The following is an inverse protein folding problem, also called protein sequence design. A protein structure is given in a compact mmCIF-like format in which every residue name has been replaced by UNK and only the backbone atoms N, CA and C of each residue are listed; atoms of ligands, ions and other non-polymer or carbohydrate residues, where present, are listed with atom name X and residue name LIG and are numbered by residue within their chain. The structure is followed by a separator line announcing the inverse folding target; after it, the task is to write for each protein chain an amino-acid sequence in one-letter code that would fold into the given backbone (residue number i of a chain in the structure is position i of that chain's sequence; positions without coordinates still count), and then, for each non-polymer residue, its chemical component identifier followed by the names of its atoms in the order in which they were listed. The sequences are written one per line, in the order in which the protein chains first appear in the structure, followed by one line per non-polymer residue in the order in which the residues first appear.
data_IF_016968145692
#
_entry.id   IF_016968145692
#
_cell.length_a   1.000
_cell.length_b   1.000
_cell.length_c   1.000
_cell.angle_alpha   90.00
_cell.angle_beta   90.00
_cell.angle_gamma   90.00
#
_symmetry.space_group_name_H-M   'P 1'
#
loop_
_entity.id
_entity.type
_entity.pdbx_description
1 polymer ?
#
# COMPACT_ATOMS: atom_id res chain seq x y z
N UNK A 1 67.42 22.67 -2.81
CA UNK A 1 65.86 22.73 -3.42
C UNK A 1 65.26 21.05 -3.07
N UNK A 2 63.96 21.64 -2.06
CA UNK A 2 63.08 20.66 -2.30
C UNK A 2 62.32 20.87 -2.92
N UNK A 3 61.64 20.20 -3.85
CA UNK A 3 60.37 20.41 -4.72
C UNK A 3 59.30 19.87 -3.93
N UNK A 4 58.09 20.24 -3.62
CA UNK A 4 57.14 20.31 -3.35
C UNK A 4 56.17 19.97 -4.50
N UNK A 5 55.59 18.61 -4.16
CA UNK A 5 54.51 18.31 -5.11
C UNK A 5 53.18 18.57 -4.82
N UNK A 6 53.08 19.32 -5.44
CA UNK A 6 51.20 20.16 -5.36
C UNK A 6 50.61 18.50 -5.87
N UNK A 7 49.72 18.33 -4.94
CA UNK A 7 48.45 17.13 -5.57
C UNK A 7 47.10 18.74 -6.00
N UNK A 8 46.92 18.44 -7.06
CA UNK A 8 45.56 19.08 -7.43
C UNK A 8 44.51 18.28 -7.28
N UNK A 9 43.56 18.17 -5.99
CA UNK A 9 42.30 17.91 -6.02
C UNK A 9 41.54 18.36 -6.68
N UNK A 10 40.79 17.10 -7.56
CA UNK A 10 39.55 17.55 -8.40
C UNK A 10 38.32 17.48 -7.23
N UNK A 11 37.93 18.49 -6.88
CA UNK A 11 36.63 18.49 -6.59
C UNK A 11 35.95 17.97 -7.24
N UNK A 12 35.24 16.66 -7.80
CA UNK A 12 34.04 16.73 -8.87
C UNK A 12 32.53 17.04 -7.84
N UNK A 13 32.28 18.36 -7.63
CA UNK A 13 30.93 19.02 -7.10
C UNK A 13 30.07 18.39 -8.08
N UNK A 14 29.33 17.78 -7.20
CA UNK A 14 28.17 16.99 -7.95
C UNK A 14 27.08 17.62 -7.52
N UNK A 15 26.44 18.81 -8.44
CA UNK A 15 25.49 19.53 -8.20
C UNK A 15 24.44 18.55 -8.38
N UNK A 16 23.90 18.24 -7.02
CA UNK A 16 22.87 18.07 -6.55
C UNK A 16 21.73 19.18 -6.53
N UNK A 17 20.89 19.04 -7.79
CA UNK A 17 19.91 19.91 -8.19
C UNK A 17 19.52 19.67 -7.03
N UNK A 18 18.62 20.30 -5.99
CA UNK A 18 17.20 19.87 -5.24
C UNK A 18 16.15 19.59 -5.84
N UNK A 19 16.01 18.49 -6.06
CA UNK A 19 14.46 18.13 -6.41
C UNK A 19 13.36 19.04 -6.24
N UNK A 20 13.20 19.64 -7.17
CA UNK A 20 11.49 20.54 -7.02
C UNK A 20 10.17 20.06 -6.12
N UNK A 21 10.45 20.85 -5.21
CA UNK A 21 9.21 19.78 -4.45
C UNK A 21 8.53 19.36 -4.92
N UNK A 22 7.88 18.17 -4.76
CA UNK A 22 6.98 16.84 -5.98
C UNK A 22 5.63 18.08 -5.20
N UNK A 23 4.99 18.38 -6.50
CA UNK A 23 4.22 19.59 -6.50
C UNK A 23 2.76 18.29 -5.56
N UNK A 24 1.89 18.90 -4.75
CA UNK A 24 0.65 17.91 -3.81
C UNK A 24 -0.16 17.68 -4.91
N UNK A 25 -0.83 16.77 -5.34
CA UNK A 25 -1.93 16.31 -6.25
C UNK A 25 -3.24 16.92 -5.51
N UNK A 26 -4.29 17.68 -6.39
CA UNK A 26 -5.67 18.15 -6.39
C UNK A 26 -6.09 17.07 -5.55
N UNK A 27 -6.03 15.47 -6.61
CA UNK A 27 -6.98 14.56 -5.67
C UNK A 27 -5.54 13.17 -5.90
N UNK A 28 -6.10 12.53 -5.05
CA UNK A 28 -4.94 10.93 -5.17
C UNK A 28 -5.98 9.60 -4.28
N UNK A 29 -6.05 8.90 -5.50
CA UNK A 29 -6.61 7.59 -4.87
C UNK A 29 -5.35 6.52 -5.11
N UNK A 30 -5.02 6.28 -3.77
CA UNK A 30 -3.69 4.84 -3.76
C UNK A 30 -4.61 3.58 -3.48
N UNK A 31 -5.67 3.48 -3.39
CA UNK A 31 -6.21 2.22 -3.42
C UNK A 31 -5.54 1.05 -2.30
N UNK A 32 -4.76 2.10 -1.31
CA UNK A 32 -3.80 0.91 -0.37
C UNK A 32 -4.62 0.79 0.97
N UNK A 33 -5.70 1.51 1.28
CA UNK A 33 -6.07 1.33 2.43
C UNK A 33 -6.93 0.37 3.15
N UNK A 34 -6.27 -0.19 3.73
CA UNK A 34 -6.68 -1.13 5.01
C UNK A 34 -8.19 -1.59 5.37
N UNK A 35 -9.01 -2.82 5.19
CA UNK A 35 -9.92 -3.32 5.21
C UNK A 35 -11.84 -2.87 5.08
N UNK A 36 -12.02 -3.56 4.78
CA UNK A 36 -13.69 -3.64 4.32
C UNK A 36 -13.76 -3.36 2.73
N UNK A 37 -14.58 -4.34 2.24
CA UNK A 37 -14.50 -3.99 0.73
C UNK A 37 -15.85 -3.01 0.65
N UNK A 38 -16.12 -2.04 2.05
CA UNK A 38 -17.07 -1.38 1.90
C UNK A 38 -16.85 0.18 2.11
N UNK A 39 -15.61 0.06 2.23
CA UNK A 39 -14.75 1.25 3.15
C UNK A 39 -14.45 2.49 1.45
N UNK A 40 -14.85 3.55 1.46
CA UNK A 40 -14.59 4.48 0.53
C UNK A 40 -13.22 4.05 0.08
N UNK A 41 -13.24 4.73 -1.27
CA UNK A 41 -11.72 4.89 -1.81
C UNK A 41 -10.97 6.40 -1.09
N UNK A 42 -10.42 6.51 -0.54
CA UNK A 42 -9.84 7.64 0.17
C UNK A 42 -8.69 9.02 -0.63
N UNK A 43 -9.51 9.70 -0.58
CA UNK A 43 -8.60 11.32 -1.75
C UNK A 43 -7.63 11.54 -0.83
N UNK A 44 -6.50 11.14 -0.91
CA UNK A 44 -4.62 11.67 -0.21
C UNK A 44 -4.37 12.86 -0.88
N UNK A 45 -5.03 13.85 -1.49
CA UNK A 45 -4.86 14.80 -2.33
C UNK A 45 -5.25 16.58 -1.35
N UNK A 46 -4.99 17.47 -1.94
CA UNK A 46 -5.16 18.77 -1.01
C UNK A 46 -6.65 18.87 -0.69
N UNK A 47 -7.34 19.41 1.01
CA UNK A 47 -8.69 19.17 1.16
C UNK A 47 -9.17 20.41 0.65
N UNK A 48 -10.27 19.93 0.14
CA UNK A 48 -11.40 18.99 1.09
C UNK A 48 -11.01 17.84 0.70
N UNK A 49 -11.19 16.81 1.60
CA UNK A 49 -11.09 15.73 0.55
C UNK A 49 -12.09 14.97 -0.35
N UNK A 50 -12.28 14.76 -0.87
CA UNK A 50 -13.91 13.79 -1.75
C UNK A 50 -13.55 12.59 -1.83
N UNK A 51 -13.64 11.80 -1.01
CA UNK A 51 -13.56 9.94 -0.91
C UNK A 51 -14.46 9.74 -1.86
N UNK A 52 -14.05 8.81 -2.56
CA UNK A 52 -14.67 7.94 -3.48
C UNK A 52 -15.70 6.56 -2.95
N UNK A 53 -17.18 6.64 -3.40
CA UNK A 53 -17.87 5.63 -3.36
C UNK A 53 -17.79 4.24 -4.68
N UNK A 54 -17.71 3.27 -4.04
CA UNK A 54 -17.48 1.83 -5.01
C UNK A 54 -19.08 1.12 -5.69
N UNK A 55 -19.15 1.79 -7.29
CA UNK A 55 -19.39 0.93 -7.65
C UNK A 55 -19.91 -0.87 -7.27
N UNK A 56 -20.78 -1.54 -7.47
CA UNK A 56 -21.81 -2.66 -6.86
C UNK A 56 -21.18 -4.21 -7.19
N UNK A 57 -19.59 -3.55 -7.95
CA UNK A 57 -18.76 -4.87 -8.99
C UNK A 57 -17.43 -4.62 -8.93
N UNK A 58 -17.10 -3.76 -8.02
CA UNK A 58 -15.65 -2.80 -7.81
C UNK A 58 -14.92 -3.53 -6.50
N UNK A 59 -13.76 -3.99 -6.33
CA UNK A 59 -12.99 -4.45 -5.48
C UNK A 59 -11.70 -3.81 -5.29
N UNK A 60 -10.88 -3.69 -4.22
CA UNK A 60 -9.38 -3.89 -3.89
C UNK A 60 -8.85 -4.89 -4.08
N UNK A 61 -7.54 -5.18 -5.05
CA UNK A 61 -7.05 -6.79 -4.76
C UNK A 61 -5.40 -6.48 -5.04
N UNK A 62 -4.38 -7.27 -4.11
CA UNK A 62 -3.51 -7.24 -3.75
C UNK A 62 -2.82 -7.71 -4.96
N UNK A 63 -2.48 -6.77 -6.35
CA UNK A 63 -1.86 -6.92 -7.46
C UNK A 63 -1.66 -5.61 -7.81
N UNK A 64 -0.29 -4.97 -7.75
CA UNK A 64 0.02 -3.97 -7.77
C UNK A 64 1.50 -3.63 -8.58
N UNK A 65 1.47 -2.24 -9.05
CA UNK A 65 2.17 -2.13 -9.93
C UNK A 65 3.97 -1.97 -9.04
N UNK A 66 4.77 -3.27 -9.14
CA UNK A 66 6.02 -3.41 -8.65
C UNK A 66 5.63 -4.41 -6.82
N UNK A 67 4.53 -4.75 -6.72
CA UNK A 67 3.70 -5.16 -5.67
C UNK A 67 4.60 -5.06 -4.21
N UNK A 68 4.77 -3.53 -4.48
CA UNK A 68 4.85 -2.92 -3.27
C UNK A 68 4.11 -2.06 -2.24
N UNK A 69 2.92 -2.01 -3.26
CA UNK A 69 1.60 -0.89 -2.58
C UNK A 69 0.67 -2.25 -2.41
N UNK A 70 -0.25 -1.98 -1.59
CA UNK A 70 -1.29 -2.58 -0.45
C UNK A 70 -2.42 -3.43 -2.01
N UNK A 71 -3.04 -2.62 -2.49
CA UNK A 71 -4.02 -2.96 -3.16
C UNK A 71 -4.22 -1.94 -4.67
N UNK A 72 -4.48 -2.63 -5.54
CA UNK A 72 -5.21 -1.68 -6.59
C UNK A 72 -6.64 -1.89 -6.60
N UNK A 73 -7.16 -0.91 -7.63
CA UNK A 73 -8.50 -0.92 -7.93
C UNK A 73 -9.14 -2.50 -8.74
N UNK A 74 -10.12 -3.37 -9.05
CA UNK A 74 -10.36 -4.36 -9.51
C UNK A 74 -11.59 -3.82 -10.83
N UNK A 75 -11.13 -3.70 -11.80
CA UNK A 75 -12.12 -3.38 -12.84
C UNK A 75 -12.47 -4.41 -13.97
N UNK A 76 -12.49 -5.83 -13.61
CA UNK A 76 -12.57 -6.69 -14.48
C UNK A 76 -14.09 -6.91 -14.94
N UNK A 77 -15.23 -6.49 -13.53
CA UNK A 77 -16.70 -7.00 -13.48
C UNK A 77 -17.09 -5.79 -14.35
N UNK A 78 -18.39 -5.93 -14.84
CA UNK A 78 -19.42 -5.43 -15.19
C UNK A 78 -20.01 -4.49 -14.00
N UNK A 79 -19.86 -2.86 -14.14
CA UNK A 79 -20.52 -1.81 -13.67
C UNK A 79 -18.94 -1.66 -12.07
N UNK A 80 -18.00 -2.24 -12.55
CA UNK A 80 -16.58 -1.78 -11.84
C UNK A 80 -16.36 -0.40 -12.01
N UNK A 81 -16.32 0.71 -11.43
CA UNK A 81 -16.18 1.68 -10.95
C UNK A 81 -15.91 2.60 -9.99
N UNK A 82 -15.37 3.84 -9.34
CA UNK A 82 -15.40 4.62 -8.64
C UNK A 82 -16.17 6.04 -8.91
N UNK A 83 -16.83 6.45 -7.70
CA UNK A 83 -17.30 7.89 -8.17
C UNK A 83 -17.09 8.58 -6.60
N UNK A 84 -16.86 9.80 -6.52
CA UNK A 84 -17.34 10.62 -5.73
C UNK A 84 -18.70 11.08 -5.16
N UNK A 85 -19.71 10.49 -6.15
CA UNK A 85 -20.96 10.62 -6.10
C UNK A 85 -21.46 12.14 -5.97
N UNK A 86 -20.74 12.48 -5.59
CA UNK A 86 -20.95 14.77 -5.47
C UNK A 86 -19.73 14.79 -6.34
N UNK A 87 -19.83 16.26 -6.88
CA UNK A 87 -19.42 17.33 -7.38
C UNK A 87 -17.83 17.51 -6.31
N UNK A 88 -16.52 17.61 -7.55
CA UNK A 88 -15.49 17.92 -6.89
C UNK A 88 -14.43 19.21 -7.46
N UNK A 89 -15.11 20.44 -6.50
CA UNK A 89 -15.04 22.07 -7.13
C UNK A 89 -13.55 21.90 -7.10
N UNK A 90 -12.86 21.32 -6.92
CA UNK A 90 -11.11 21.51 -6.71
C UNK A 90 -10.26 20.95 -8.01
N UNK A 91 -11.37 20.89 -8.96
CA UNK A 91 -10.77 20.28 -10.20
C UNK A 91 -11.55 20.69 -11.35
N UNK A 92 -12.32 21.74 -10.62
CA UNK A 92 -13.60 22.54 -12.13
C UNK A 92 -12.23 23.46 -12.50
N UNK A 93 -12.69 24.03 -13.89
CA UNK A 93 -12.05 25.66 -14.07
C UNK A 93 -10.74 25.71 -14.59
N UNK A 94 -9.87 24.50 -14.16
CA UNK A 94 -8.50 24.46 -14.16
C UNK A 94 -7.79 24.94 -15.25
N UNK A 95 -7.07 26.20 -15.03
CA UNK A 95 -6.22 25.96 -16.07
C UNK A 95 -5.08 25.50 -16.73
N UNK A 96 -4.65 24.28 -16.02
CA UNK A 96 -3.64 23.36 -16.67
C UNK A 96 -4.46 21.96 -15.94
N UNK A 97 -4.05 20.70 -16.38
CA UNK A 97 -4.32 19.24 -15.71
C UNK A 97 -2.93 18.35 -15.85
N UNK A 98 -2.65 17.76 -14.80
CA UNK A 98 -2.32 16.50 -15.54
C UNK A 98 -3.15 15.54 -14.48
N UNK A 99 -2.84 14.15 -15.15
CA UNK A 99 -3.90 13.25 -14.72
C UNK A 99 -2.67 12.19 -14.97
N UNK A 100 -2.51 11.11 -13.69
CA UNK A 100 -1.98 10.06 -13.96
C UNK A 100 -2.05 8.65 -13.16
N UNK A 101 -2.13 7.47 -13.64
CA UNK A 101 -2.35 6.39 -13.37
C UNK A 101 -1.62 5.00 -13.25
N UNK A 102 -1.44 4.00 -13.13
CA UNK A 102 -1.44 2.80 -13.48
C UNK A 102 -1.91 2.06 -13.92
N UNK A 103 -2.34 1.46 -14.86
CA UNK A 103 -2.61 0.43 -15.45
C UNK A 103 -2.55 -0.94 -15.94
N UNK A 104 -3.36 -1.78 -15.91
CA UNK A 104 -2.98 -3.33 -16.09
C UNK A 104 -4.26 -3.88 -17.11
N UNK A 105 -4.57 -4.18 -18.15
CA UNK A 105 -5.67 -4.68 -18.83
C UNK A 105 -5.61 -6.26 -18.48
N UNK A 106 -6.60 -6.65 -18.68
CA UNK A 106 -7.12 -8.03 -18.04
C UNK A 106 -7.82 -9.18 -19.20
N UNK A 107 -9.05 -8.17 -20.08
CA UNK A 107 -9.30 -8.41 -21.27
C UNK A 107 -9.19 -7.12 -22.29
N UNK A 108 -9.80 -7.49 -23.62
CA UNK A 108 -9.50 -6.43 -24.63
C UNK A 108 -10.96 -5.29 -24.18
N UNK A 109 -10.18 -4.41 -24.24
CA UNK A 109 -11.16 -3.19 -23.70
C UNK A 109 -12.41 -2.88 -25.04
N UNK A 110 -13.02 -2.17 -24.60
CA UNK A 110 -13.93 -0.72 -25.43
C UNK A 110 -13.79 0.51 -26.09
N UNK A 111 -13.54 0.78 -27.49
CA UNK A 111 -13.77 2.00 -27.65
C UNK A 111 -15.02 2.69 -26.22
N UNK A 112 -14.60 3.99 -25.99
CA UNK A 112 -15.08 4.61 -24.99
C UNK A 112 -15.18 4.27 -23.50
N UNK A 113 -14.39 2.99 -23.45
CA UNK A 113 -14.25 2.78 -21.92
C UNK A 113 -13.20 3.84 -20.96
N UNK A 114 -13.63 4.19 -20.08
CA UNK A 114 -13.32 5.14 -19.28
C UNK A 114 -12.37 4.85 -18.02
N UNK A 115 -10.79 5.98 -18.00
CA UNK A 115 -10.10 5.86 -17.13
C UNK A 115 -10.56 6.34 -16.00
N UNK A 116 -10.77 7.93 -16.52
CA UNK A 116 -11.09 9.14 -15.67
C UNK A 116 -12.24 10.23 -16.51
N UNK A 117 -12.87 10.15 -16.05
CA UNK A 117 -14.31 11.11 -16.28
C UNK A 117 -14.72 12.21 -15.28
N UNK A 118 -14.80 13.16 -15.69
CA UNK A 118 -15.35 14.35 -14.81
C UNK A 118 -16.71 15.07 -15.72
N UNK A 119 -16.94 14.29 -16.75
CA UNK A 119 -17.90 14.94 -17.85
C UNK A 119 -19.48 14.87 -17.46
N UNK A 120 -20.30 15.87 -17.39
CA UNK A 120 -21.52 15.79 -17.25
C UNK A 120 -22.80 14.63 -17.82
N UNK A 121 -23.34 14.62 -16.96
CA UNK A 121 -24.75 13.51 -17.98
C UNK A 121 -25.09 14.18 -19.45
N UNK A 122 -25.30 13.32 -20.31
CA UNK A 122 -25.43 14.25 -21.49
C UNK A 122 -27.04 14.54 -21.45
N UNK A 123 -27.90 13.68 -20.85
CA UNK A 123 -29.18 13.81 -20.83
C UNK A 123 -30.30 14.97 -20.31
N UNK A 124 -31.01 15.87 -20.56
CA UNK A 124 -31.43 15.78 -21.91
C UNK A 124 -30.41 16.48 -22.83
N UNK A 125 -29.38 17.40 -22.48
CA UNK A 125 -27.98 18.31 -22.51
C UNK A 125 -27.57 18.82 -21.59
N UNK A 126 -26.12 18.34 -21.17
CA UNK A 126 -25.20 19.58 -19.92
C UNK A 126 -25.76 21.23 -20.60
N UNK A 127 -26.24 21.85 -18.96
CA UNK A 127 -25.98 23.31 -19.26
C UNK A 127 -25.27 24.21 -19.94
N UNK A 128 -25.83 25.21 -20.39
CA UNK A 128 -25.23 25.95 -21.02
C UNK A 128 -23.49 26.40 -20.38
N UNK A 129 -22.83 26.45 -21.12
CA UNK A 129 -21.42 26.68 -20.86
C UNK A 129 -20.75 26.25 -19.43
N UNK A 130 -21.27 24.52 -20.00
CA UNK A 130 -20.97 23.71 -18.73
C UNK A 130 -19.52 22.79 -19.85
N UNK A 131 -18.59 22.51 -19.43
CA UNK A 131 -17.45 21.52 -19.56
C UNK A 131 -17.24 20.18 -18.91
N UNK A 132 -16.04 19.36 -18.51
CA UNK A 132 -16.12 18.21 -18.16
C UNK A 132 -14.92 17.88 -19.32
N UNK A 133 -14.31 16.81 -19.06
CA UNK A 133 -13.72 16.05 -19.54
C UNK A 133 -13.34 14.18 -19.40
N UNK A 134 -12.85 13.52 -20.65
CA UNK A 134 -12.53 12.28 -20.47
C UNK A 134 -11.24 11.80 -20.92
N UNK A 135 -10.36 10.99 -19.81
CA UNK A 135 -9.29 10.18 -19.98
C UNK A 135 -10.03 8.71 -20.40
N UNK A 136 -9.45 7.88 -21.73
CA UNK A 136 -10.16 7.23 -22.52
C UNK A 136 -9.67 6.28 -23.06
N UNK A 137 -10.31 4.94 -23.29
CA UNK A 137 -9.21 3.94 -24.48
C UNK A 137 -10.24 4.46 -25.85
N UNK A 138 -9.20 4.36 -26.60
CA UNK A 138 -9.32 4.79 -28.36
C UNK A 138 -9.22 3.56 -29.20
N UNK A 139 -9.54 3.38 -30.00
CA UNK A 139 -8.93 2.53 -31.00
C UNK A 139 -7.18 3.03 -31.37
N UNK A 140 -6.63 2.08 -31.98
CA UNK A 140 -5.17 2.11 -32.64
C UNK A 140 -5.25 2.33 -33.16
N UNK A 141 -3.86 3.57 -33.50
CA UNK A 141 -3.90 4.12 -35.46
C UNK A 141 -3.97 2.97 -36.36
N UNK A 142 -3.76 1.81 -35.75
CA UNK A 142 -3.75 0.53 -36.92
C UNK A 142 -3.87 -0.76 -36.03
N UNK A 143 -4.28 -1.71 -36.77
CA UNK A 143 -4.40 -3.04 -36.09
C UNK A 143 -5.77 -3.00 -35.62
N UNK A 144 -5.60 -4.26 -34.48
CA UNK A 144 -6.93 -4.72 -33.93
C UNK A 144 -6.94 -4.24 -32.34
N UNK A 145 -8.39 -3.59 -31.84
CA UNK A 145 -8.03 -3.23 -30.82
C UNK A 145 -7.87 -4.16 -29.75
N UNK A 146 -6.72 -4.57 -28.59
CA UNK A 146 -6.91 -5.45 -27.49
C UNK A 146 -6.01 -4.61 -25.85
N UNK A 147 -6.40 -5.48 -25.80
CA UNK A 147 -5.30 -5.14 -24.37
C UNK A 147 -3.80 -4.90 -24.66
N UNK A 148 -3.18 -5.33 -25.99
CA UNK A 148 -1.62 -5.08 -26.24
C UNK A 148 -1.88 -4.06 -27.52
N UNK A 149 -2.59 -3.53 -27.57
CA UNK A 149 -2.67 -2.53 -29.08
C UNK A 149 -3.92 -1.45 -28.83
N UNK A 150 -4.01 -0.38 -27.34
CA UNK A 150 -5.31 0.46 -27.80
C UNK A 150 -4.30 1.52 -27.75
N UNK A 151 -4.95 2.95 -27.75
CA UNK A 151 -4.47 3.89 -27.60
C UNK A 151 -5.52 5.08 -26.46
N UNK A 152 -4.76 5.79 -26.14
CA UNK A 152 -5.86 7.02 -24.72
C UNK A 152 -6.03 8.10 -25.77
N UNK A 153 -7.33 8.72 -25.01
CA UNK A 153 -7.56 9.34 -25.61
C UNK A 153 -8.04 11.11 -24.47
N UNK A 154 -7.70 11.84 -24.55
CA UNK A 154 -8.08 12.63 -23.64
C UNK A 154 -9.11 14.13 -24.02
N UNK A 155 -10.20 14.54 -23.83
CA UNK A 155 -10.88 15.06 -24.25
C UNK A 155 -11.65 16.54 -23.70
N UNK A 156 -11.46 17.18 -23.96
CA UNK A 156 -12.37 18.39 -23.52
C UNK A 156 -13.68 18.42 -24.00
N UNK A 157 -14.61 19.24 -23.31
CA UNK A 157 -16.21 18.82 -23.66
C UNK A 157 -16.23 20.55 -23.22
N UNK A 158 -16.78 20.84 -24.20
CA UNK A 158 -18.14 22.46 -23.57
C UNK A 158 -19.66 22.71 -24.29
N UNK A 159 -20.57 22.43 -23.34
CA UNK A 159 -21.84 22.41 -23.69
C UNK A 159 -22.44 23.50 -24.47
N UNK A 160 -23.39 23.63 -25.15
CA UNK A 160 -23.89 25.15 -25.22
C UNK A 160 -25.44 24.65 -24.75
N UNK A 161 -25.78 23.91 -24.17
CA UNK A 161 -27.14 23.54 -23.92
C UNK A 161 -27.98 23.11 -25.04
N UNK A 162 -27.35 23.28 -25.76
CA UNK A 162 -27.94 22.23 -27.57
C UNK A 162 -27.03 21.44 -28.27
N UNK A 163 -25.93 21.50 -28.08
CA UNK A 163 -24.60 20.61 -28.87
C UNK A 163 -24.03 20.53 -27.79
N UNK A 164 -22.86 19.50 -27.82
CA UNK A 164 -21.93 19.58 -27.20
C UNK A 164 -20.44 19.35 -28.12
N UNK A 165 -19.97 20.31 -27.86
CA UNK A 165 -18.33 20.18 -28.88
C UNK A 165 -17.72 19.57 -27.80
N UNK A 166 -16.56 18.49 -28.55
CA UNK A 166 -15.66 18.06 -28.08
C UNK A 166 -14.21 17.98 -29.02
N UNK A 167 -13.25 18.40 -28.46
CA UNK A 167 -11.96 18.61 -28.55
C UNK A 167 -10.83 17.33 -28.26
N UNK A 168 -10.62 16.33 -28.50
CA UNK A 168 -9.53 15.51 -28.15
C UNK A 168 -8.17 15.26 -29.23
N UNK A 169 -7.23 14.59 -28.71
CA UNK A 169 -6.58 13.89 -29.70
C UNK A 169 -5.84 12.33 -28.62
N UNK A 170 -5.11 11.83 -30.17
CA UNK A 170 -5.30 9.95 -29.35
C UNK A 170 -3.82 9.84 -29.29
N UNK A 171 -3.18 9.20 -28.39
CA UNK A 171 -2.34 8.93 -28.54
C UNK A 171 -1.67 7.47 -29.39
N UNK A 172 -0.30 7.44 -29.62
CA UNK A 172 0.16 6.34 -30.74
C UNK A 172 -0.64 4.87 -29.70
N UNK A 173 -0.17 3.60 -29.94
CA UNK A 173 -0.70 2.43 -29.48
C UNK A 173 0.44 2.05 -28.04
N UNK A 174 -0.23 1.34 -27.60
CA UNK A 174 0.12 1.23 -26.08
C UNK A 174 -0.26 -0.50 -26.10
N UNK A 175 0.43 -1.27 -24.80
CA UNK A 175 0.37 -2.69 -24.69
C UNK A 175 0.37 -2.41 -23.22
N UNK A 176 -0.77 -2.81 -22.47
CA UNK A 176 -0.75 -3.21 -21.19
C UNK A 176 -1.67 -4.64 -21.02
N UNK A 177 -1.47 -5.61 -21.59
CA UNK A 177 -2.06 -6.80 -21.56
C UNK A 177 -1.15 -7.27 -20.45
N UNK A 178 -1.82 -8.00 -19.31
CA UNK A 178 -1.34 -8.60 -18.47
C UNK A 178 -0.26 -8.04 -17.68
N UNK A 179 0.66 -6.73 -18.50
CA UNK A 179 1.39 -6.31 -17.38
C UNK A 179 0.91 -4.37 -17.38
N UNK A 180 1.97 -3.90 -15.83
CA UNK A 180 1.53 -2.41 -15.30
C UNK A 180 2.40 -1.88 -16.49
N UNK A 181 1.27 -0.66 -16.67
CA UNK A 181 1.42 0.52 -17.63
C UNK A 181 1.43 1.46 -17.06
N UNK A 182 2.41 2.53 -16.90
CA UNK A 182 1.97 4.06 -15.76
C UNK A 182 1.47 4.89 -17.32
N UNK A 183 1.16 5.75 -17.08
CA UNK A 183 0.24 6.65 -18.18
C UNK A 183 -0.02 7.83 -17.71
N UNK A 184 0.88 8.98 -18.14
CA UNK A 184 0.06 10.13 -18.08
C UNK A 184 -0.57 11.25 -18.93
N UNK A 185 -1.31 12.55 -18.47
CA UNK A 185 -1.53 13.01 -19.65
C UNK A 185 -1.42 14.44 -18.96
N UNK A 186 -0.67 15.27 -19.26
CA UNK A 186 -0.37 16.93 -19.21
C UNK A 186 -1.65 17.79 -20.24
N UNK A 187 -2.00 18.45 -20.27
CA UNK A 187 -2.43 20.15 -20.46
C UNK A 187 -2.19 21.09 -19.92
N UNK A 188 -1.26 22.16 -20.70
CA UNK A 188 -0.86 23.49 -20.21
C UNK A 188 -1.98 24.78 -20.29
N UNK A 189 -1.76 25.41 -19.77
CA UNK A 189 -2.37 26.77 -20.08
C UNK A 189 -2.66 27.64 -21.32
N UNK A 190 -1.67 26.96 -22.15
CA UNK A 190 -1.65 27.47 -23.77
C UNK A 190 -2.34 26.26 -24.28
N UNK A 191 -2.63 25.34 -23.60
CA UNK A 191 -3.75 24.22 -24.65
C UNK A 191 -2.71 22.97 -24.94
N UNK A 192 -1.45 23.35 -24.48
CA UNK A 192 -0.76 22.06 -25.32
C UNK A 192 -0.50 20.59 -24.26
N UNK A 193 -1.41 19.69 -25.09
CA UNK A 193 -1.71 18.66 -24.58
C UNK A 193 -0.49 17.43 -24.81
N UNK A 194 -0.19 16.56 -23.55
CA UNK A 194 0.87 15.12 -24.09
C UNK A 194 0.85 14.40 -23.40
N UNK A 195 1.14 13.04 -23.76
CA UNK A 195 1.07 11.86 -23.68
C UNK A 195 2.51 11.19 -22.91
N UNK A 196 2.34 10.79 -21.11
CA UNK A 196 3.72 9.87 -21.39
C UNK A 196 2.93 8.77 -20.90
N UNK A 197 4.50 7.86 -21.04
CA UNK A 197 4.55 6.43 -20.71
C UNK A 197 5.32 5.44 -20.37
N UNK A 198 5.27 4.96 -19.00
CA UNK A 198 6.72 4.23 -18.68
C UNK A 198 5.70 2.87 -18.17
N UNK A 199 6.69 2.39 -17.82
CA UNK A 199 6.37 0.69 -17.06
C UNK A 199 6.99 0.32 -15.19
N UNK A 200 6.69 -0.59 -14.91
CA UNK A 200 7.74 -0.70 -13.64
C UNK A 200 9.35 -0.38 -13.83
N UNK A 201 9.64 -0.86 -15.02
CA UNK A 201 11.26 -1.01 -15.65
C UNK A 201 11.73 0.42 -16.11
N UNK A 202 10.74 0.83 -17.13
CA UNK A 202 11.00 1.99 -17.82
C UNK A 202 10.51 3.34 -17.53
N UNK A 203 11.47 4.03 -17.70
CA UNK A 203 10.95 6.05 -17.19
C UNK A 203 9.42 6.06 -18.11
N UNK A 204 9.15 7.53 -17.38
CA UNK A 204 7.91 7.67 -18.23
C UNK A 204 8.32 9.00 -19.11
N UNK A 205 8.14 8.19 -20.37
CA UNK A 205 8.71 9.29 -21.41
C UNK A 205 7.42 10.23 -22.33
N UNK A 206 7.41 10.90 -22.96
CA UNK A 206 6.86 11.63 -23.49
C UNK A 206 6.20 10.77 -24.89
N UNK A 207 4.98 10.59 -25.34
CA UNK A 207 4.81 9.67 -26.80
C UNK A 207 3.87 10.52 -27.32
N UNK A 208 4.02 10.17 -28.81
CA UNK A 208 3.15 10.76 -29.94
C UNK A 208 3.45 12.35 -30.11
N UNK A 209 2.90 13.13 -30.56
CA UNK A 209 3.04 14.48 -31.25
C UNK A 209 2.23 15.28 -29.46
N UNK A 210 2.86 16.74 -29.79
CA UNK A 210 2.24 17.62 -28.54
C UNK A 210 1.05 18.08 -29.39
N UNK A 211 -0.34 18.06 -28.86
CA UNK A 211 -1.37 18.76 -29.63
C UNK A 211 -1.99 20.00 -28.64
N UNK A 212 -2.27 20.91 -29.64
CA UNK A 212 -3.15 22.21 -29.01
C UNK A 212 -4.29 22.51 -29.27
N UNK A 213 -4.80 22.44 -28.23
CA UNK A 213 -6.33 22.49 -27.82
C UNK A 213 -6.74 23.91 -28.08
N UNK A 214 -8.19 24.00 -28.56
CA UNK A 214 -8.52 25.28 -28.22
C UNK A 214 -9.67 25.67 -27.28
N UNK A 215 -10.24 24.00 -26.70
CA UNK A 215 -10.86 24.78 -25.82
C UNK A 215 -10.16 24.27 -24.74
N UNK A 216 -11.42 25.12 -23.28
CA UNK A 216 -10.49 25.40 -22.35
C UNK A 216 -10.83 24.42 -21.13
N UNK A 217 -10.37 23.41 -19.98
CA UNK A 217 -11.21 23.20 -19.24
C UNK A 217 -12.48 23.98 -18.01
N UNK A 218 -13.85 23.71 -18.16
CA UNK A 218 -14.38 24.48 -17.72
C UNK A 218 -14.96 23.81 -16.73
N UNK A 219 -15.63 24.52 -15.85
CA UNK A 219 -16.97 23.93 -14.41
C UNK A 219 -18.00 23.00 -14.99
N UNK A 220 -18.10 22.12 -14.19
CA UNK A 220 -19.49 21.46 -14.03
C UNK A 220 -19.62 21.19 -12.64
N UNK A 221 -20.60 20.61 -12.40
CA UNK A 221 -21.49 20.06 -11.57
C UNK A 221 -21.15 18.51 -11.41
N UNK A 222 -20.46 18.05 -12.13
CA UNK A 222 -20.49 16.09 -12.55
C UNK A 222 -19.60 15.38 -11.15
N UNK A 223 -20.04 14.46 -10.56
CA UNK A 223 -19.17 13.72 -9.92
C UNK A 223 -17.86 13.65 -11.08
N UNK A 224 -16.57 13.24 -10.05
CA UNK A 224 -15.83 12.18 -10.83
C UNK A 224 -15.81 10.69 -10.95
N UNK A 225 -15.55 10.59 -12.03
CA UNK A 225 -15.75 8.63 -12.16
C UNK A 225 -14.05 8.01 -11.97
N UNK A 226 -13.83 7.46 -11.66
CA UNK A 226 -12.68 6.26 -12.16
C UNK A 226 -13.44 4.93 -12.76
N UNK A 227 -12.47 4.49 -13.88
CA UNK A 227 -13.06 3.36 -14.74
C UNK A 227 -14.84 3.77 -15.20
N UNK A 228 -15.05 4.50 -14.72
CA UNK A 228 -16.83 5.28 -15.16
C UNK A 228 -17.39 6.64 -15.75
N UNK A 229 -18.05 6.95 -16.30
CA UNK A 229 -18.74 8.32 -16.73
C UNK A 229 -20.34 8.55 -16.02
N UNK A 230 -20.43 9.49 -15.43
CA UNK A 230 -21.65 9.74 -15.29
C UNK A 230 -22.38 10.63 -16.38
N UNK A 231 -22.07 10.73 -17.80
CA UNK A 231 -22.34 10.86 -18.54
C UNK A 231 -23.30 9.64 -19.36
N UNK A 232 -23.02 8.47 -18.85
CA UNK A 232 -23.17 7.39 -19.18
C UNK A 232 -24.17 6.09 -18.87
N UNK A 233 -24.97 6.57 -16.89
CA UNK A 233 -24.69 6.01 -16.01
C UNK A 233 -25.46 4.50 -16.39
N UNK A 234 -26.23 4.26 -17.37
CA UNK A 234 -26.67 2.88 -17.28
C UNK A 234 -25.18 2.23 -18.63
N UNK A 235 -24.55 2.74 -19.07
CA UNK A 235 -23.12 2.36 -19.70
C UNK A 235 -21.75 1.72 -18.67
N UNK A 236 -21.75 0.07 -19.61
CA UNK A 236 -20.72 -0.34 -18.77
C UNK A 236 -19.57 0.19 -19.58
N UNK A 237 -18.87 1.31 -19.11
CA UNK A 237 -17.61 1.77 -19.36
C UNK A 237 -16.34 1.91 -18.48
N UNK A 238 -16.33 0.78 -18.06
CA UNK A 238 -14.88 0.00 -17.12
C UNK A 238 -14.38 -0.61 -18.06
N UNK A 239 -12.56 -0.06 -18.16
CA UNK A 239 -11.72 -1.07 -18.86
C UNK A 239 -11.94 -2.23 -18.12
N UNK A 240 -11.99 -4.01 -18.64
CA UNK A 240 -11.50 -4.73 -17.82
C UNK A 240 -10.09 -5.27 -18.26
N UNK A 241 -9.81 -4.68 -16.00
CA UNK A 241 -8.59 -4.98 -15.61
C UNK A 241 -8.32 -4.25 -14.13
N UNK A 242 -7.07 -3.38 -13.92
CA UNK A 242 -6.55 -3.05 -13.08
C UNK A 242 -6.09 -1.78 -13.02
N UNK A 243 -6.59 -0.75 -12.31
CA UNK A 243 -6.72 0.74 -12.13
C UNK A 243 -5.96 0.68 -10.89
N UNK A 244 -4.57 1.55 -10.35
CA UNK A 244 -3.88 1.87 -9.45
C UNK A 244 -3.01 3.31 -9.36
N UNK A 245 -2.96 4.18 -8.29
CA UNK A 245 -2.34 5.15 -7.76
C UNK A 245 -3.01 6.34 -8.81
N UNK A 246 -4.32 6.72 -8.97
CA UNK A 246 -4.91 7.69 -9.80
C UNK A 246 -4.65 9.23 -8.89
N UNK A 247 -3.93 9.87 -9.82
CA UNK A 247 -3.77 11.34 -9.10
C UNK A 247 -4.37 12.06 -10.70
N UNK A 248 -5.24 13.53 -10.10
CA UNK A 248 -4.97 14.59 -10.92
C UNK A 248 -4.57 15.73 -10.20
N UNK A 249 -3.76 16.42 -10.81
CA UNK A 249 -2.82 18.14 -10.39
C UNK A 249 -3.38 19.16 -11.52
N UNK A 250 -3.63 20.36 -10.70
CA UNK A 250 -3.57 21.38 -11.15
C UNK A 250 -2.61 22.56 -12.22
N UNK A 251 -2.07 21.55 -12.57
CA UNK A 251 -0.68 21.74 -13.40
C UNK A 251 -0.33 20.89 -14.60
N UNK A 252 0.07 21.39 -15.46
CA UNK A 252 1.10 20.75 -16.41
C UNK A 252 2.34 20.16 -15.73
N UNK A 253 2.81 18.91 -15.12
CA UNK A 253 3.93 18.26 -14.60
C UNK A 253 4.90 18.31 -15.94
N UNK A 254 6.46 18.74 -15.40
CA UNK A 254 7.42 18.17 -15.90
C UNK A 254 7.71 17.02 -16.34
N UNK A 255 8.46 16.30 -17.00
CA UNK A 255 9.27 14.86 -17.16
C UNK A 255 9.47 14.30 -16.25
N UNK A 256 10.13 15.01 -15.13
CA UNK A 256 10.97 14.76 -14.30
C UNK A 256 10.15 14.42 -13.09
N UNK A 257 9.27 15.00 -12.86
CA UNK A 257 8.03 15.25 -11.68
C UNK A 257 6.92 13.69 -11.76
N UNK A 258 6.77 13.13 -13.32
CA UNK A 258 6.07 12.58 -13.71
C UNK A 258 6.96 10.59 -13.10
N UNK A 259 8.48 11.43 -13.31
CA UNK A 259 9.37 9.84 -13.34
C UNK A 259 9.25 9.78 -11.48
N UNK A 260 9.41 10.84 -10.84
CA UNK A 260 9.36 11.04 -10.00
C UNK A 260 7.87 10.05 -8.74
N UNK A 261 6.62 10.64 -9.95
CA UNK A 261 5.74 9.70 -9.49
C UNK A 261 5.25 8.12 -9.84
N UNK A 262 5.95 8.06 -11.25
CA UNK A 262 5.62 6.71 -11.41
C UNK A 262 6.93 5.74 -10.29
N UNK A 263 8.15 6.34 -9.75
CA UNK A 263 9.09 5.63 -9.14
C UNK A 263 8.41 5.41 -7.66
N UNK A 264 7.32 6.67 -6.93
CA UNK A 264 6.84 6.54 -5.80
C UNK A 264 6.15 5.30 -5.61
N UNK A 265 5.66 4.79 -6.69
CA UNK A 265 4.61 3.42 -6.36
C UNK A 265 5.07 2.60 -6.71
N UNK A 266 6.21 2.33 -6.91
CA UNK A 266 7.45 1.30 -6.89
C UNK A 266 8.36 1.12 -6.35
N UNK A 267 8.69 1.67 -4.93
CA UNK A 267 9.51 1.65 -4.11
C UNK A 267 8.48 1.52 -2.64
N UNK A 268 8.88 0.82 -1.99
CA UNK A 268 9.13 0.50 -0.46
C UNK A 268 8.60 1.84 0.13
N UNK A 269 7.35 2.24 0.93
CA UNK A 269 6.86 3.45 0.81
C UNK A 269 8.18 4.10 1.93
N UNK A 270 8.38 5.54 1.95
CA UNK A 270 9.54 6.60 1.73
C UNK A 270 9.71 5.78 3.46
N UNK A 271 11.02 5.42 3.79
CA UNK A 271 11.26 6.10 5.50
C UNK A 271 10.95 7.07 5.86
N UNK A 272 9.84 7.54 6.47
CA UNK A 272 9.08 8.71 6.36
C UNK A 272 7.80 8.63 6.91
N UNK A 273 6.58 8.05 5.88
CA UNK A 273 5.43 7.54 6.36
C UNK A 273 5.04 7.83 7.74
N UNK A 274 4.64 8.73 8.14
CA UNK A 274 4.51 9.21 9.45
C UNK A 274 3.75 7.50 9.94
N UNK A 275 4.29 6.70 11.13
CA UNK A 275 3.56 5.55 11.48
C UNK A 275 2.37 5.87 12.16
N UNK A 276 1.16 5.48 11.63
CA UNK A 276 -0.17 5.53 11.80
C UNK A 276 0.29 4.59 12.85
N UNK A 277 -1.01 5.21 14.20
CA UNK A 277 -0.70 4.30 15.08
C UNK A 277 -2.41 3.79 15.13
N UNK A 278 -2.03 2.59 14.23
CA UNK A 278 -3.65 1.95 14.32
C UNK A 278 -3.58 0.89 15.75
N UNK A 279 -4.86 1.90 16.45
CA UNK A 279 -4.94 1.30 17.99
C UNK A 279 -5.13 -0.44 17.72
N UNK A 280 -4.69 -1.05 18.71
CA UNK A 280 -4.54 -2.83 18.17
C UNK A 280 -6.18 -2.87 19.33
N UNK A 281 -6.84 -3.59 18.70
CA UNK A 281 -8.40 -3.76 18.80
C UNK A 281 -8.53 -4.60 20.02
N UNK A 282 -9.63 -4.64 20.42
CA UNK A 282 -9.54 -5.99 21.21
C UNK A 282 -10.50 -6.93 20.56
N UNK A 283 -10.16 -8.12 21.41
CA UNK A 283 -11.04 -9.42 20.88
C UNK A 283 -12.51 -9.20 21.17
N UNK A 284 -13.44 -9.88 20.73
CA UNK A 284 -14.93 -9.80 21.55
C UNK A 284 -15.17 -10.30 23.17
N UNK A 285 -15.43 -8.86 23.89
CA UNK A 285 -15.57 -8.87 25.06
C UNK A 285 -13.99 -8.75 25.82
N UNK A 286 -13.37 -8.16 25.20
CA UNK A 286 -11.69 -7.59 25.75
C UNK A 286 -11.65 -6.55 26.59
N UNK A 287 -10.98 -6.27 27.14
CA UNK A 287 -10.82 -4.78 28.27
C UNK A 287 -9.07 -3.88 27.76
N UNK A 288 -8.13 -4.87 26.81
CA UNK A 288 -7.01 -4.36 26.58
C UNK A 288 -6.08 -5.30 25.93
N UNK A 289 -5.41 -4.64 25.04
CA UNK A 289 -4.09 -5.40 24.25
C UNK A 289 -3.14 -4.87 24.34
N UNK A 290 -1.81 -5.39 24.65
CA UNK A 290 -0.35 -4.74 23.78
C UNK A 290 0.81 -5.89 22.92
N UNK A 291 0.81 -4.75 21.99
CA UNK A 291 2.17 -5.74 21.62
C UNK A 291 3.46 -5.02 22.36
N UNK A 292 3.89 -6.61 21.94
CA UNK A 292 5.55 -7.51 22.44
C UNK A 292 6.91 -7.36 21.31
N UNK A 293 5.74 -7.54 20.28
CA UNK A 293 7.47 -8.29 19.41
C UNK A 293 6.73 -7.43 17.48
N UNK A 294 7.67 -7.31 17.14
CA UNK A 294 7.27 -7.42 15.41
C UNK A 294 7.95 -7.87 14.34
N UNK A 295 8.02 -9.08 13.66
CA UNK A 295 8.73 -9.71 12.69
C UNK A 295 9.61 -8.94 11.71
N UNK A 296 10.77 -9.12 10.85
CA UNK A 296 11.42 -8.08 10.80
C UNK A 296 11.05 -7.23 9.39
N UNK A 297 9.91 -8.70 8.55
CA UNK A 297 9.04 -7.73 7.58
C UNK A 297 8.03 -6.48 7.96
N UNK A 298 7.84 -6.63 8.88
CA UNK A 298 6.26 -5.81 9.88
C UNK A 298 5.60 -6.61 9.24
N UNK A 299 5.14 -7.39 9.00
CA UNK A 299 3.97 -8.57 8.38
C UNK A 299 3.16 -8.99 9.87
N UNK A 300 3.83 -9.16 10.65
CA UNK A 300 3.40 -10.15 12.40
C UNK A 300 3.72 -9.24 13.06
N UNK A 301 2.45 -8.37 14.13
CA UNK A 301 2.89 -8.40 15.63
C UNK A 301 2.50 -9.00 16.47
N UNK A 302 3.18 -9.49 17.32
CA UNK A 302 2.66 -10.84 18.77
C UNK A 302 2.84 -10.22 19.94
N UNK A 303 1.77 -10.17 21.07
CA UNK A 303 1.77 -9.86 22.04
C UNK A 303 0.57 -10.71 22.94
N UNK A 304 -0.12 -9.58 23.58
CA UNK A 304 -0.92 -10.15 24.75
C UNK A 304 -2.76 -9.57 24.05
N UNK A 305 -3.72 -10.06 24.44
CA UNK A 305 -5.10 -10.05 24.62
C UNK A 305 -5.72 -9.75 25.99
N UNK A 306 -5.90 -9.52 26.75
CA UNK A 306 -6.92 -9.30 28.05
C UNK A 306 -8.12 -9.62 27.89
N UNK A 307 -8.99 -10.17 28.18
CA UNK A 307 -10.45 -10.14 28.42
C UNK A 307 -10.94 -10.17 29.79
N UNK A 308 -11.94 -10.05 30.68
CA UNK A 308 -12.33 -10.45 32.15
C UNK A 308 -12.20 -11.51 32.79
N UNK A 309 -11.65 -12.69 32.28
CA UNK A 309 -11.33 -13.98 32.23
C UNK A 309 -9.97 -14.37 31.68
N UNK A 310 -9.25 -14.18 30.71
CA UNK A 310 -8.09 -15.05 30.96
C UNK A 310 -7.00 -13.58 29.83
N UNK A 311 -5.60 -14.23 29.87
CA UNK A 311 -5.03 -13.47 28.76
C UNK A 311 -4.10 -14.36 27.96
N UNK A 312 -4.48 -13.80 26.65
CA UNK A 312 -4.48 -14.66 25.07
C UNK A 312 -2.89 -14.25 24.69
N UNK A 313 -2.47 -14.73 24.14
CA UNK A 313 -1.35 -14.65 23.27
C UNK A 313 -1.60 -14.69 22.10
N UNK A 314 -1.46 -13.09 21.52
CA UNK A 314 -1.46 -12.41 20.07
C UNK A 314 -0.64 -12.82 18.81
N UNK A 315 -1.51 -12.82 17.84
CA UNK A 315 -0.72 -12.60 16.42
C UNK A 315 -1.86 -11.51 15.75
N UNK A 316 -1.19 -10.15 14.93
CA UNK A 316 -1.53 -9.95 14.17
C UNK A 316 -1.25 -9.54 13.34
N UNK A 317 -1.52 -9.70 12.24
CA UNK A 317 -1.58 -9.99 10.56
C UNK A 317 -3.02 -9.62 9.80
N UNK A 318 -2.12 -8.78 9.19
CA UNK A 318 -3.47 -7.79 7.88
C UNK A 318 -4.26 -7.40 8.80
N UNK A 319 -4.01 -6.37 9.93
CA UNK A 319 -5.34 -6.12 10.38
C UNK A 319 -6.06 -6.92 11.08
N UNK A 320 -5.77 -8.45 11.07
CA UNK A 320 -6.61 -9.27 11.87
C UNK A 320 -6.00 -9.87 13.19
N UNK A 321 -6.42 -9.42 14.38
CA UNK A 321 -6.24 -10.05 15.28
C UNK A 321 -6.39 -11.56 15.75
N UNK A 322 -5.69 -12.87 15.69
CA UNK A 322 -5.68 -14.12 16.16
C UNK A 322 -5.25 -14.57 17.39
N UNK A 323 -6.23 -15.14 18.19
CA UNK A 323 -5.86 -15.00 19.63
C UNK A 323 -4.93 -17.02 18.80
N UNK A 324 -3.87 -16.94 19.69
CA UNK A 324 -3.21 -18.44 20.01
C UNK A 324 -3.63 -19.41 21.13
N UNK A 325 -3.52 -20.47 20.56
CA UNK A 325 -3.88 -21.60 21.27
C UNK A 325 -3.25 -21.23 23.01
N UNK A 326 -4.05 -21.96 23.64
CA UNK A 326 -3.55 -22.40 24.79
C UNK A 326 -2.58 -23.56 25.10
N UNK A 327 -1.38 -23.52 25.62
CA UNK A 327 -1.01 -25.35 25.81
C UNK A 327 -2.33 -25.89 26.41
N UNK A 328 -2.36 -27.07 26.63
CA UNK A 328 -3.23 -28.14 27.70
C UNK A 328 -2.72 -27.71 29.06
N UNK A 329 -3.69 -27.76 29.39
CA UNK A 329 -3.80 -27.47 30.86
C UNK A 329 -2.71 -25.37 31.88
N UNK A 330 -3.12 -25.01 30.45
CA UNK A 330 -2.39 -23.37 31.08
C UNK A 330 -3.67 -22.63 30.98
N UNK A 331 -3.51 -21.32 31.83
CA UNK A 331 -4.77 -20.48 32.11
C UNK A 331 -4.89 -19.06 31.74
N UNK A 332 -3.23 -18.77 30.93
CA UNK A 332 -3.11 -17.45 30.63
C UNK A 332 -2.01 -17.77 29.50
N UNK A 333 -1.28 -16.96 28.30
CA UNK A 333 -0.53 -17.11 27.85
C UNK A 333 -0.24 -15.65 27.10
N UNK A 334 1.56 -15.58 27.25
CA UNK A 334 1.94 -14.28 26.61
C UNK A 334 2.33 -14.98 25.05
N UNK A 335 2.87 -13.61 24.42
CA UNK A 335 3.74 -14.00 23.46
C UNK A 335 4.62 -12.41 23.68
N UNK A 336 5.80 -13.16 22.93
CA UNK A 336 6.71 -12.01 24.08
C UNK A 336 7.86 -11.69 22.22
N UNK A 337 8.12 -12.47 21.60
CA UNK A 337 9.10 -12.79 20.56
C UNK A 337 8.08 -13.68 19.15
N UNK A 338 8.84 -12.92 17.86
CA UNK A 338 8.41 -13.87 16.81
C UNK A 338 9.46 -13.75 15.86
N UNK A 339 9.89 -15.16 14.97
CA UNK A 339 10.94 -15.01 13.99
C UNK A 339 10.48 -14.12 12.98
N UNK A 340 11.54 -13.83 12.01
CA UNK A 340 12.02 -12.62 10.78
C UNK A 340 10.75 -13.05 10.13
N UNK A 341 10.15 -14.02 10.11
CA UNK A 341 8.95 -14.97 8.82
C UNK A 341 7.87 -14.39 9.08
N UNK A 342 7.71 -14.11 10.68
CA UNK A 342 6.35 -14.45 11.43
C UNK A 342 5.81 -15.60 11.95
N UNK A 343 6.76 -16.93 11.05
CA UNK A 343 6.13 -18.02 10.98
C UNK A 343 6.05 -18.88 12.61
N UNK A 344 7.05 -18.28 13.23
CA UNK A 344 7.14 -18.95 14.72
C UNK A 344 6.96 -17.95 16.10
N UNK A 345 6.56 -17.69 17.32
CA UNK A 345 5.84 -17.07 17.99
C UNK A 345 6.70 -17.67 18.83
N UNK A 346 7.23 -17.36 20.14
CA UNK A 346 7.61 -17.78 21.49
C UNK A 346 7.29 -16.46 22.68
N UNK A 347 7.08 -17.30 23.83
CA UNK A 347 7.05 -16.36 25.17
C UNK A 347 6.58 -17.00 26.20
N UNK A 348 5.69 -17.18 26.88
CA UNK A 348 5.54 -17.70 28.23
C UNK A 348 3.95 -18.49 28.66
N UNK A 349 3.89 -19.18 29.08
CA UNK A 349 1.98 -19.71 29.42
C UNK A 349 2.14 -19.83 30.81
N UNK A 350 0.85 -19.62 31.65
CA UNK A 350 0.41 -19.77 33.27
C UNK A 350 -0.23 -21.52 33.51
N UNK A 351 0.47 -22.44 33.51
CA UNK A 351 0.02 -23.95 33.91
C UNK A 351 -1.12 -23.91 35.04
N UNK A 352 -0.28 -22.54 36.22
CA UNK A 352 -0.98 -22.78 37.52
C UNK A 352 -0.63 -20.83 37.61
N UNK A 353 -0.74 -20.25 39.05
CA UNK A 353 -0.75 -19.23 39.56
C UNK A 353 0.85 -19.24 39.78
N UNK A 354 1.35 -20.38 40.04
CA UNK A 354 3.01 -20.34 40.63
C UNK A 354 3.89 -20.96 39.42
N UNK A 355 3.27 -21.46 38.14
CA UNK A 355 3.67 -22.26 37.51
C UNK A 355 3.85 -21.48 36.02
N UNK A 356 4.73 -20.61 35.33
CA UNK A 356 4.79 -20.23 34.27
C UNK A 356 6.31 -21.13 33.75
N UNK A 357 5.63 -21.49 32.24
CA UNK A 357 6.72 -22.19 31.07
C UNK A 357 6.86 -21.13 29.89
N UNK A 358 8.03 -21.30 29.37
CA UNK A 358 8.67 -20.91 27.96
C UNK A 358 8.35 -21.51 26.62
N UNK A 359 7.08 -21.14 26.08
CA UNK A 359 6.24 -22.08 25.22
C UNK A 359 6.95 -21.51 23.73
N UNK A 360 6.58 -22.29 22.88
CA UNK A 360 6.22 -21.80 21.14
C UNK A 360 5.51 -22.03 20.65
N UNK A 361 4.87 -21.52 19.68
CA UNK A 361 3.98 -21.85 18.92
C UNK A 361 4.48 -21.77 17.45
N UNK A 362 4.09 -22.82 16.81
CA UNK A 362 4.86 -23.45 15.24
C UNK A 362 3.80 -23.76 14.43
N UNK A 363 2.71 -23.03 13.28
CA UNK A 363 1.43 -23.25 12.75
C UNK A 363 0.42 -23.58 13.43
N UNK A 364 0.21 -22.81 14.87
CA UNK A 364 -1.04 -22.28 15.96
C UNK A 364 -0.88 -23.43 16.54
N UNK A 365 -0.02 -24.48 16.63
CA UNK A 365 0.24 -25.43 17.71
C UNK A 365 1.46 -24.29 18.83
N UNK A 366 0.76 -24.69 20.08
CA UNK A 366 1.99 -24.31 21.16
C UNK A 366 2.62 -25.55 21.99
N UNK A 367 3.93 -25.58 22.20
CA UNK A 367 4.91 -26.29 22.31
C UNK A 367 6.00 -25.90 23.97
N UNK A 368 5.48 -26.45 24.99
CA UNK A 368 6.35 -26.06 26.02
C UNK A 368 7.80 -26.66 25.39
N UNK A 369 8.46 -25.51 26.32
CA UNK A 369 10.04 -25.97 25.98
C UNK A 369 10.73 -26.35 26.75
N UNK A 370 10.13 -26.50 27.88
CA UNK A 370 10.62 -27.73 29.12
C UNK A 370 11.44 -26.43 30.42
N UNK A 371 12.16 -26.90 31.31
CA UNK A 371 12.67 -26.72 32.24
C UNK A 371 14.19 -26.94 32.11
N UNK A 372 14.92 -25.64 32.24
CA UNK A 372 16.88 -26.64 32.91
C UNK A 372 16.97 -27.58 34.20
N UNK A 373 17.86 -28.56 33.75
CA UNK A 373 17.79 -29.03 35.14
C UNK A 373 17.72 -28.60 36.44
N UNK A 374 17.18 -29.04 37.07
CA UNK A 374 16.80 -28.61 38.45
C UNK A 374 15.90 -26.89 38.39
N UNK A 375 15.19 -26.98 37.56
CA UNK A 375 13.98 -25.58 37.70
C UNK A 375 12.66 -26.65 37.33
N UNK A 376 11.99 -25.96 38.00
CA UNK A 376 10.38 -26.38 38.56
C UNK A 376 9.62 -25.38 38.52
N UNK A 377 9.41 -24.47 37.98
CA UNK A 377 8.64 -23.06 37.92
C UNK A 377 8.23 -22.14 37.32
N UNK A 378 9.44 -21.70 36.95
CA UNK A 378 9.24 -20.49 36.20
C UNK A 378 10.57 -20.26 34.79
N UNK A 379 9.89 -20.57 33.94
CA UNK A 379 10.71 -20.11 32.54
C UNK A 379 10.44 -19.16 31.88
N UNK A 380 10.78 -18.55 31.03
CA UNK A 380 10.43 -17.41 29.92
C UNK A 380 11.13 -17.21 28.93
N UNK A 381 10.54 -17.44 27.93
CA UNK A 381 10.96 -16.85 26.55
C UNK A 381 11.54 -16.00 26.18
N UNK A 382 12.25 -15.02 25.96
CA UNK A 382 12.84 -13.88 25.63
C UNK A 382 13.02 -12.96 24.16
N UNK A 383 13.47 -14.62 23.81
CA UNK A 383 14.46 -14.11 22.54
C UNK A 383 14.32 -15.30 21.31
N UNK A 384 14.25 -14.97 20.31
CA UNK A 384 14.05 -15.84 19.41
C UNK A 384 14.59 -15.66 17.78
N UNK A 385 15.80 -16.77 17.29
CA UNK A 385 15.93 -16.79 15.90
C UNK A 385 15.88 -16.43 14.89
N UNK A 386 15.93 -16.11 14.18
CA UNK A 386 15.20 -15.48 12.55
C UNK A 386 14.03 -16.71 12.03
N UNK A 387 15.36 -18.16 11.94
CA UNK A 387 14.83 -18.85 11.88
C UNK A 387 13.57 -19.89 12.45
N UNK A 388 13.57 -19.51 13.60
CA UNK A 388 12.61 -20.01 14.71
C UNK A 388 13.04 -21.05 15.09
N UNK A 389 14.12 -21.66 14.86
CA UNK A 389 14.79 -22.92 15.83
C UNK A 389 15.69 -22.80 16.58
N UNK A 390 15.95 -21.85 17.57
CA UNK A 390 16.75 -21.44 18.42
C UNK A 390 15.68 -20.52 19.53
N UNK A 391 15.23 -20.34 20.90
CA UNK A 391 14.74 -19.45 22.05
C UNK A 391 15.33 -19.61 22.87
N UNK A 392 15.44 -18.04 23.07
CA UNK A 392 16.99 -17.87 24.41
C UNK A 392 15.94 -17.37 25.23
N UNK A 393 15.85 -17.27 27.07
CA UNK A 393 15.53 -16.96 27.82
C UNK A 393 15.70 -16.85 29.16
N UNK A 394 15.22 -17.24 30.45
CA UNK A 394 15.43 -17.66 31.76
C UNK A 394 14.76 -18.35 32.41
N UNK A 395 15.05 -19.69 33.38
CA UNK A 395 14.92 -20.33 34.11
C UNK A 395 14.72 -20.15 35.59
N UNK A 396 13.71 -20.73 36.47
CA UNK A 396 14.20 -20.50 37.96
C UNK A 396 15.08 -21.79 38.49
N UNK A 397 16.34 -22.03 38.68
CA UNK A 397 16.57 -23.12 38.85
C UNK A 397 17.62 -22.84 40.30
N UNK A 398 16.90 -24.04 41.18
CA UNK A 398 17.26 -24.85 42.42
C UNK A 398 16.60 -23.94 43.62
N UNK A 399 16.72 -24.51 44.71
CA UNK A 399 16.35 -24.37 45.92
C UNK A 399 15.93 -22.67 46.09
N UNK A 400 16.70 -21.93 46.01
CA UNK A 400 17.36 -20.39 45.75
C UNK A 400 16.52 -20.00 44.98
N UNK A 401 15.71 -20.02 44.02
CA UNK A 401 15.26 -19.54 42.58
C UNK A 401 16.29 -18.48 42.00
N UNK A 402 17.59 -19.26 41.81
CA UNK A 402 18.61 -18.64 41.06
C UNK A 402 17.77 -18.37 39.69
N UNK A 403 18.30 -17.25 38.81
CA UNK A 403 17.85 -17.17 37.30
C UNK A 403 19.06 -17.82 36.62
N UNK A 404 19.03 -18.64 35.79
CA UNK A 404 19.44 -19.28 34.99
C UNK A 404 19.13 -19.49 33.62
N UNK A 405 19.97 -18.45 32.89
CA UNK A 405 19.85 -18.20 31.47
C UNK A 405 19.74 -19.29 30.59
N UNK A 406 19.15 -19.34 29.58
CA UNK A 406 19.08 -20.44 28.92
C UNK A 406 19.07 -20.56 26.89
N UNK A 407 19.41 -21.31 26.48
CA UNK A 407 18.74 -21.47 24.81
C UNK A 407 18.62 -23.04 24.83
N UNK A 408 17.56 -22.18 24.02
CA UNK A 408 16.78 -24.02 23.95
C UNK A 408 17.20 -24.37 22.11
N UNK A 409 17.21 -25.54 21.60
CA UNK A 409 16.87 -25.84 20.61
C UNK A 409 16.36 -26.81 20.62
N UNK A 410 15.14 -27.30 19.16
CA UNK A 410 14.20 -28.79 19.05
C UNK A 410 14.91 -29.56 20.18
N UNK A 411 13.92 -29.77 21.17
CA UNK A 411 14.28 -31.00 22.28
C UNK A 411 15.12 -30.77 22.99
N UNK A 412 15.27 -29.63 23.08
CA UNK A 412 16.44 -29.72 24.61
C UNK A 412 16.84 -27.93 24.54
N UNK A 413 16.72 -27.78 25.90
CA UNK A 413 16.98 -26.29 26.81
C UNK A 413 18.43 -26.65 27.58
N UNK A 414 19.22 -25.95 27.06
CA UNK A 414 21.10 -26.01 27.82
C UNK A 414 20.84 -24.57 28.61
N UNK A 415 21.79 -24.66 29.73
CA UNK A 415 22.22 -23.32 30.54
C UNK A 415 23.13 -23.03 29.92
N UNK A 416 23.04 -21.58 29.88
CA UNK A 416 24.46 -21.01 28.95
C UNK A 416 25.45 -20.81 29.76
N UNK A 417 26.72 -20.78 29.85
CA UNK A 417 27.60 -20.32 30.96
C UNK A 417 27.43 -18.89 31.48
N UNK A 418 27.96 -18.83 32.38
CA UNK A 418 27.85 -17.69 33.28
C UNK A 418 29.12 -17.07 33.46
N UNK A 419 29.26 -15.40 34.26
CA UNK A 419 30.93 -15.51 34.40
C UNK A 419 31.17 -15.69 35.98
N UNK A 420 32.34 -16.07 35.87
CA UNK A 420 32.91 -16.97 37.50
C UNK A 420 31.62 -18.06 38.37
N UNK A 421 31.50 -17.44 39.52
CA UNK A 421 31.13 -18.23 39.98
C UNK A 421 29.37 -18.26 40.44
N UNK A 422 29.14 -17.21 39.82
CA UNK A 422 27.63 -16.91 40.21
C UNK A 422 26.38 -17.79 38.69
N UNK A 423 25.36 -18.03 39.06
CA UNK A 423 24.77 -18.79 38.13
C UNK A 423 23.25 -18.19 37.36
N UNK A 424 23.60 -16.61 37.43
CA UNK A 424 22.62 -16.03 37.41
C UNK A 424 22.89 -15.36 36.21
N UNK A 425 21.82 -15.06 35.57
CA UNK A 425 21.58 -13.94 34.25
C UNK A 425 20.39 -14.85 33.45
N UNK A 426 20.31 -13.73 32.42
CA UNK A 426 18.79 -13.72 31.17
C UNK A 426 19.37 -13.55 29.93
N UNK A 427 19.07 -14.07 29.37
CA UNK A 427 19.53 -14.28 27.81
C UNK A 427 18.21 -13.64 26.98
N UNK A 428 18.13 -12.09 26.64
CA UNK A 428 17.69 -11.39 25.87
C UNK A 428 17.43 -11.89 24.34
N UNK A 429 18.03 -12.04 23.57
CA UNK A 429 18.24 -11.76 22.58
C UNK A 429 19.23 -12.72 21.68
N UNK A 430 18.76 -13.51 20.72
CA UNK A 430 19.52 -14.56 19.67
C UNK A 430 20.59 -13.14 18.15
N UNK A 431 21.31 -13.47 17.98
CA UNK A 431 21.73 -13.11 16.95
C UNK A 431 21.02 -13.40 15.66
N UNK A 432 20.82 -13.12 14.36
CA UNK A 432 19.91 -13.23 13.55
C UNK A 432 20.81 -14.61 12.33
N UNK A 433 22.16 -15.14 12.73
CA UNK A 433 23.01 -15.85 12.38
C UNK A 433 23.15 -17.14 12.86
#
# INVERSE_FOLDING_TARGET
MRAHILRSIVIVGVLVTAAEASERPLLRYTFDEETSWTSPAMDLGVPPAAPGTFGPSTYRLNNTPGSFTCASLDTRFTGAYVTTSTDVNKIDALTALTATLWIKLAGTPKVDDRLLSDRPATSPVPPANTGGWDLQIAAPPSGTLSAGNFSLSFAILHSTGTMVWREGSSSPSLDADNKWVFIAVTLDGSGRQQYYVGSETTPAVQIGPTTLYSLILEDNNSELRIAGTAAEPSTDRSPSGYIDDVRIYGSALAPAQLEEIRLENLRSPPVGAVPSFHGITHLANGCSSSAEAVSADGSTVVGLAESNYDSRAITWKNGVMTALPHPSGASDSYARCVSADGSVVAGNSYFSSSIRQAIRWVNGVAEPLGYLPGGQMDSYAEGISADGNTVVGSDSIGANYAIGPFKWVPNTMQQLPALGSQVEGIAWDVSPD
#
